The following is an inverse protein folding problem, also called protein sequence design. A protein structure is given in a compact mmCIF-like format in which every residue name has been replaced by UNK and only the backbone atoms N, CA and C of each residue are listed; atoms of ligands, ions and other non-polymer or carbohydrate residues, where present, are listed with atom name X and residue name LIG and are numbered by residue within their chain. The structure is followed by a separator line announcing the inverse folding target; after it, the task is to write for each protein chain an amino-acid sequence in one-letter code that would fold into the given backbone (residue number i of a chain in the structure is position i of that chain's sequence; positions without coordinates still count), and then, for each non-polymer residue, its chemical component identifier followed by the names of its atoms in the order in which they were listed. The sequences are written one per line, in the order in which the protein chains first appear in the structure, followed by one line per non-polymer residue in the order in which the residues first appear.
data_IF_177872851301
#
_entry.id   IF_177872851301
#
_cell.length_a   1.000
_cell.length_b   1.000
_cell.length_c   1.000
_cell.angle_alpha   90.00
_cell.angle_beta   90.00
_cell.angle_gamma   90.00
#
_symmetry.space_group_name_H-M   'P 1'
#
loop_
_entity.id
_entity.type
_entity.pdbx_description
1 polymer ?
#
# COMPACT_ATOMS: atom_id res chain seq x y z
N UNK A 1 12.07 30.82 2.56
CA UNK A 1 13.01 29.09 2.95
C UNK A 1 11.99 28.09 2.27
N UNK A 2 12.30 27.15 1.42
CA UNK A 2 11.70 26.31 1.10
C UNK A 2 11.63 25.01 1.73
N UNK A 3 10.30 24.80 2.44
CA UNK A 3 10.53 23.28 3.71
C UNK A 3 10.28 22.26 2.53
N UNK A 4 11.31 21.09 2.81
CA UNK A 4 10.87 20.28 1.56
C UNK A 4 9.86 19.08 2.38
N UNK A 5 9.35 17.87 1.55
CA UNK A 5 8.11 17.61 1.73
C UNK A 5 8.71 16.02 2.33
N UNK A 6 9.97 16.18 2.41
CA UNK A 6 10.42 14.48 3.63
C UNK A 6 10.90 15.42 5.31
N UNK A 7 11.41 13.88 5.99
CA UNK A 7 11.41 13.94 7.25
C UNK A 7 13.16 13.43 7.18
N UNK A 8 13.98 14.62 7.67
CA UNK A 8 15.40 14.01 8.18
C UNK A 8 15.01 13.44 9.36
N UNK A 9 15.98 12.08 9.44
CA UNK A 9 16.15 11.28 10.54
C UNK A 9 17.37 10.95 10.57
N UNK A 10 18.30 11.52 12.15
CA UNK A 10 19.20 11.09 12.38
C UNK A 10 19.09 10.00 13.04
N UNK A 11 20.45 9.09 12.76
CA UNK A 11 20.90 7.41 13.41
C UNK A 11 21.84 8.36 14.07
N UNK A 12 21.32 7.78 15.60
CA UNK A 12 22.24 8.88 16.93
C UNK A 12 23.21 6.65 17.24
N UNK A 13 22.96 5.98 17.25
CA UNK A 13 23.57 4.79 17.70
C UNK A 13 23.75 3.56 16.53
N UNK A 14 24.85 3.27 16.37
CA UNK A 14 25.52 1.88 15.83
C UNK A 14 25.24 0.25 16.08
N UNK A 15 24.47 0.49 17.56
CA UNK A 15 24.08 -0.50 18.06
C UNK A 15 22.94 -1.24 17.81
N UNK A 16 22.53 -2.52 16.77
CA UNK A 16 21.20 -3.07 16.62
C UNK A 16 19.89 -3.04 16.92
N UNK A 17 19.97 -2.94 18.34
CA UNK A 17 18.85 -3.27 19.22
C UNK A 17 18.45 -1.28 19.35
N UNK A 18 19.28 -0.67 19.25
CA UNK A 18 18.94 0.49 19.52
C UNK A 18 18.34 1.27 17.73
N UNK A 19 18.87 0.67 17.19
CA UNK A 19 18.92 1.52 15.43
C UNK A 19 17.44 0.68 15.06
N UNK A 20 16.86 -0.87 15.24
CA UNK A 20 15.94 -1.26 15.46
C UNK A 20 14.54 -0.64 16.11
N UNK A 21 14.70 -0.56 17.47
CA UNK A 21 13.51 0.28 18.26
C UNK A 21 13.93 1.90 17.40
N UNK A 22 14.77 2.87 17.12
CA UNK A 22 14.65 3.91 16.41
C UNK A 22 13.85 3.49 15.24
N UNK A 23 14.11 2.44 14.25
CA UNK A 23 12.97 2.25 13.07
C UNK A 23 11.70 2.05 13.44
N UNK A 24 11.57 1.08 13.96
CA UNK A 24 10.39 1.20 14.79
C UNK A 24 9.01 2.06 14.87
N UNK A 25 9.74 2.78 15.32
CA UNK A 25 8.69 3.83 16.05
C UNK A 25 8.81 5.02 14.52
N UNK A 26 9.24 4.92 13.74
CA UNK A 26 8.84 5.67 12.71
C UNK A 26 7.99 5.11 11.80
N UNK A 27 6.78 5.75 11.41
CA UNK A 27 5.56 5.96 10.54
C UNK A 27 6.40 6.49 8.91
N UNK A 28 7.36 5.33 8.42
CA UNK A 28 7.29 5.58 6.77
C UNK A 28 6.01 5.54 5.84
N UNK A 29 5.16 5.54 5.98
CA UNK A 29 3.84 5.66 5.54
C UNK A 29 3.77 7.13 5.05
N UNK A 30 3.86 7.55 5.83
CA UNK A 30 2.91 9.24 5.76
C UNK A 30 3.73 10.06 5.14
N UNK A 31 4.77 10.13 5.10
CA UNK A 31 5.80 10.78 4.08
C UNK A 31 7.34 10.53 3.80
N UNK A 32 7.52 10.71 2.79
CA UNK A 32 9.20 10.51 2.18
C UNK A 32 10.36 11.01 4.25
N UNK A 33 11.13 9.96 3.80
CA UNK A 33 12.05 9.56 5.22
C UNK A 33 13.51 9.63 4.33
N UNK A 34 14.34 10.08 4.66
CA UNK A 34 16.02 10.11 4.67
C UNK A 34 16.72 9.79 6.21
N UNK A 35 17.03 9.06 5.87
CA UNK A 35 18.11 8.29 7.39
C UNK A 35 19.25 9.12 7.25
N UNK A 36 20.04 9.62 8.13
CA UNK A 36 21.29 10.28 8.26
C UNK A 36 22.47 9.90 9.05
N UNK A 37 23.24 9.33 8.78
CA UNK A 37 24.50 8.80 9.26
C UNK A 37 25.28 9.65 9.82
N UNK A 38 25.17 10.89 9.75
CA UNK A 38 26.40 11.47 9.91
C UNK A 38 26.80 12.02 11.70
N UNK A 39 25.62 11.03 12.49
CA UNK A 39 26.02 11.54 13.65
C UNK A 39 27.22 10.37 14.10
N UNK A 40 27.05 8.83 13.48
CA UNK A 40 28.10 7.98 13.57
C UNK A 40 28.93 7.82 12.39
N UNK A 41 29.94 8.34 12.35
CA UNK A 41 31.12 8.43 11.12
C UNK A 41 31.74 7.61 11.13
N UNK A 42 32.52 6.70 12.19
CA UNK A 42 33.17 5.70 12.36
C UNK A 42 32.51 3.98 11.70
N UNK A 43 31.73 4.52 12.29
CA UNK A 43 30.79 2.59 12.14
C UNK A 43 29.13 3.11 10.67
N UNK A 44 29.60 3.88 9.87
CA UNK A 44 28.85 3.60 8.94
C UNK A 44 28.23 2.85 8.28
N UNK A 45 29.28 2.12 7.73
CA UNK A 45 29.10 0.52 7.37
C UNK A 45 28.23 -0.46 8.12
N UNK A 46 28.68 -0.48 9.14
CA UNK A 46 28.29 -1.51 10.40
C UNK A 46 26.17 -1.14 9.97
N UNK A 47 26.35 0.35 10.45
CA UNK A 47 24.76 0.81 10.54
C UNK A 47 24.00 0.52 9.06
N UNK A 48 25.09 0.99 7.44
CA UNK A 48 23.51 0.42 6.35
C UNK A 48 23.70 -1.28 6.24
N UNK A 49 24.67 -1.88 6.74
CA UNK A 49 24.38 -3.39 7.08
C UNK A 49 23.26 -4.08 7.73
N UNK A 50 22.80 -2.97 9.21
CA UNK A 50 22.04 -3.46 9.45
C UNK A 50 20.67 -2.75 9.40
N UNK A 51 20.70 -1.43 8.74
CA UNK A 51 20.10 -0.69 8.37
C UNK A 51 19.17 -1.87 6.90
N UNK A 52 19.97 -2.36 6.15
CA UNK A 52 19.66 -3.38 5.11
C UNK A 52 18.99 -4.41 5.82
N UNK A 53 19.54 -5.56 6.20
CA UNK A 53 18.93 -6.60 7.27
C UNK A 53 17.73 -6.43 8.01
N UNK A 54 17.31 -4.58 8.59
CA UNK A 54 16.18 -4.81 9.09
C UNK A 54 14.83 -4.43 7.93
N UNK A 55 15.31 -3.53 6.74
CA UNK A 55 14.49 -3.94 5.30
C UNK A 55 13.99 -5.09 4.42
N UNK A 56 14.96 -5.87 4.68
CA UNK A 56 14.79 -7.73 4.16
C UNK A 56 14.08 -8.41 5.17
N UNK A 57 14.10 -7.86 6.53
CA UNK A 57 13.53 -8.39 7.64
C UNK A 57 12.18 -8.09 7.77
N UNK A 58 11.09 -7.07 7.21
CA UNK A 58 10.30 -6.29 7.51
C UNK A 58 10.21 -5.63 6.51
N UNK A 59 9.62 -6.10 4.98
CA UNK A 59 9.51 -5.42 3.66
C UNK A 59 8.19 -5.08 3.91
N UNK A 60 6.89 -5.11 4.68
CA UNK A 60 5.98 -4.36 4.75
C UNK A 60 6.11 -3.22 5.35
N UNK A 61 7.36 -2.58 6.02
CA UNK A 61 8.29 -1.20 6.08
C UNK A 61 8.32 -0.60 5.33
N UNK A 62 8.98 -1.27 4.21
CA UNK A 62 8.97 -0.63 2.60
C UNK A 62 7.82 -0.35 2.13
N UNK A 63 7.40 1.10 2.22
CA UNK A 63 5.82 1.75 1.24
C UNK A 63 5.81 2.62 2.53
N UNK A 64 4.89 3.82 1.46
CA UNK A 64 5.35 3.82 -0.64
C UNK A 64 6.27 4.76 -0.53
N UNK A 65 7.06 5.44 -0.05
CA UNK A 65 8.23 6.30 -0.33
C UNK A 65 9.55 5.55 -0.48
N UNK A 66 10.30 5.13 -1.44
CA UNK A 66 12.13 4.55 -1.35
C UNK A 66 12.51 5.23 -0.13
N UNK A 67 13.08 4.30 0.70
CA UNK A 67 14.12 5.18 2.00
C UNK A 67 15.71 5.49 1.16
N UNK A 68 16.15 6.55 1.71
CA UNK A 68 16.92 7.21 0.92
C UNK A 68 18.14 7.13 2.45
N UNK A 69 19.29 7.18 2.61
CA UNK A 69 20.37 6.77 3.45
C UNK A 69 21.58 7.72 2.81
N UNK A 70 21.50 8.78 3.68
CA UNK A 70 22.35 9.87 3.65
C UNK A 70 23.72 9.36 4.26
N UNK A 71 24.84 9.34 3.66
CA UNK A 71 26.09 8.81 4.09
C UNK A 71 27.13 8.82 3.14
N UNK A 72 28.45 9.55 3.54
CA UNK A 72 29.56 9.66 2.86
C UNK A 72 30.18 8.76 2.07
N UNK A 73 29.71 7.17 2.77
CA UNK A 73 30.54 6.05 1.83
C UNK A 73 29.36 5.59 0.57
N UNK A 74 30.17 5.32 -0.37
CA UNK A 74 29.40 4.74 -1.87
C UNK A 74 29.30 3.56 -1.32
N UNK A 75 28.42 2.58 -1.27
CA UNK A 75 27.80 1.53 -1.24
C UNK A 75 26.92 0.72 -2.20
N UNK A 76 27.55 -0.19 -3.38
CA UNK A 76 26.67 -0.49 -4.11
C UNK A 76 26.29 -2.17 -3.84
N UNK A 77 26.86 -2.16 -2.43
CA UNK A 77 26.54 -4.09 -1.90
C UNK A 77 24.93 -4.34 -1.49
N UNK A 78 24.49 -2.76 -0.93
CA UNK A 78 23.19 -2.60 -0.24
C UNK A 78 22.43 -2.40 -1.25
N UNK A 79 21.06 -3.36 -0.94
CA UNK A 79 19.55 -2.52 -1.56
C UNK A 79 19.02 -1.18 -1.59
N UNK A 80 19.62 -0.59 -0.42
CA UNK A 80 18.97 1.02 0.09
C UNK A 80 19.98 1.36 -0.82
N UNK A 81 19.37 2.88 -1.14
CA UNK A 81 19.75 3.74 -2.07
C UNK A 81 20.38 4.35 -0.98
N UNK A 82 21.94 4.55 -1.10
CA UNK A 82 22.97 5.80 -0.89
C UNK A 82 22.75 7.05 -1.51
N UNK A 83 22.72 8.01 -1.03
CA UNK A 83 23.18 9.49 -1.29
C UNK A 83 24.28 10.38 -0.59
N UNK A 84 25.08 10.99 -1.05
CA UNK A 84 25.59 11.78 -0.37
C UNK A 84 25.63 12.94 -0.24
N UNK A 85 24.82 13.44 -0.95
CA UNK A 85 24.04 15.24 -1.07
C UNK A 85 22.31 15.30 -0.77
N UNK A 86 21.61 15.73 -0.22
CA UNK A 86 20.12 16.10 -0.32
C UNK A 86 19.93 16.80 -1.56
N UNK A 87 20.99 16.79 -2.18
CA UNK A 87 20.97 17.58 -3.68
C UNK A 87 20.63 16.12 -4.97
N UNK A 88 20.86 15.17 -3.98
CA UNK A 88 20.97 13.82 -5.50
C UNK A 88 19.26 13.30 -4.81
N UNK A 89 18.73 13.52 -4.03
CA UNK A 89 17.58 13.14 -4.01
C UNK A 89 16.30 13.33 -5.39
N UNK A 90 15.37 12.34 -5.77
CA UNK A 90 14.49 13.02 -6.70
C UNK A 90 14.12 13.94 -6.82
N UNK A 91 13.53 14.87 -7.76
CA UNK A 91 12.75 16.13 -7.56
C UNK A 91 11.50 15.92 -6.20
N UNK A 92 10.56 14.91 -6.35
CA UNK A 92 9.54 14.60 -5.55
C UNK A 92 9.94 14.78 -4.14
N UNK A 93 10.63 14.16 -3.57
CA UNK A 93 11.14 14.90 -2.23
C UNK A 93 11.24 16.29 -2.30
N UNK A 94 11.90 17.29 -2.91
CA UNK A 94 11.93 18.47 -3.12
C UNK A 94 10.37 19.36 -3.18
N UNK A 95 9.54 19.14 -3.55
CA UNK A 95 8.14 19.40 -3.80
C UNK A 95 8.06 19.91 -2.73
N UNK A 96 7.53 21.55 -2.18
CA UNK A 96 6.92 21.50 -1.13
C UNK A 96 5.41 21.16 -0.97
N UNK A 97 5.39 20.65 0.41
CA UNK A 97 4.07 20.60 0.67
C UNK A 97 2.96 21.67 0.66
N UNK A 98 2.11 21.62 -0.46
CA UNK A 98 0.91 21.95 -0.75
C UNK A 98 -0.18 21.79 0.10
N UNK A 99 -0.95 22.75 0.39
CA UNK A 99 -2.47 22.25 1.78
C UNK A 99 -3.29 21.58 0.25
N UNK A 100 -4.31 20.62 0.39
CA UNK A 100 -4.86 20.39 -0.13
C UNK A 100 -6.03 21.33 -0.39
N UNK A 101 -6.20 21.23 -1.86
CA UNK A 101 -7.23 22.25 -2.33
C UNK A 101 -8.90 21.60 -1.71
N UNK A 102 -9.73 22.31 -1.75
CA UNK A 102 -11.19 21.38 -1.38
C UNK A 102 -11.25 20.55 -1.88
N UNK A 103 -11.56 20.31 -2.97
CA UNK A 103 -11.54 18.83 -3.95
C UNK A 103 -10.88 17.52 -3.45
N UNK A 104 -9.63 17.92 -3.06
CA UNK A 104 -8.69 16.81 -2.66
C UNK A 104 -9.03 16.41 -1.31
N UNK A 105 -9.25 17.59 -0.18
CA UNK A 105 -9.33 17.51 0.91
C UNK A 105 -10.60 16.43 0.98
N UNK A 106 -12.03 16.58 0.53
CA UNK A 106 -13.19 15.82 -0.05
C UNK A 106 -12.88 14.48 -0.27
N UNK A 107 -12.02 14.72 -1.19
CA UNK A 107 -11.69 13.27 -1.62
C UNK A 107 -10.71 12.35 -0.68
N UNK A 108 -10.22 12.90 0.20
CA UNK A 108 -9.35 12.14 1.31
C UNK A 108 -10.07 12.12 2.31
N UNK A 109 -11.00 13.12 2.69
CA UNK A 109 -12.05 12.52 3.65
C UNK A 109 -13.02 11.12 3.58
N UNK A 110 -13.33 10.95 2.22
CA UNK A 110 -14.08 9.69 1.61
C UNK A 110 -13.28 8.97 1.25
N UNK A 111 -11.78 8.93 1.16
CA UNK A 111 -10.78 7.67 1.29
C UNK A 111 -10.87 7.03 2.98
N UNK A 112 -10.52 8.46 3.63
CA UNK A 112 -10.12 8.04 5.21
C UNK A 112 -11.74 7.48 5.88
N UNK A 113 -12.52 7.44 5.09
CA UNK A 113 -13.85 6.86 5.59
C UNK A 113 -14.14 5.41 5.58
N UNK A 114 -13.53 5.17 4.45
CA UNK A 114 -13.98 4.13 3.46
C UNK A 114 -12.58 3.27 4.01
N UNK A 115 -11.31 3.35 4.00
CA UNK A 115 -10.52 2.77 4.88
C UNK A 115 -10.75 2.27 6.28
N UNK A 116 -11.52 3.35 7.12
CA UNK A 116 -12.01 2.94 8.40
C UNK A 116 -13.55 2.12 8.59
N UNK A 117 -14.12 2.41 7.54
CA UNK A 117 -15.26 1.37 7.34
C UNK A 117 -14.40 -0.16 7.32
N UNK A 118 -13.57 -0.44 6.14
CA UNK A 118 -12.71 -1.36 5.77
C UNK A 118 -12.26 -2.18 7.32
N UNK A 119 -11.50 -1.73 8.21
CA UNK A 119 -10.73 -2.06 9.37
C UNK A 119 -12.11 -2.56 10.01
N UNK A 120 -13.49 -1.57 10.25
CA UNK A 120 -14.53 -2.62 10.94
C UNK A 120 -15.09 -3.67 10.51
N UNK A 121 -14.66 -3.92 8.94
CA UNK A 121 -15.68 -4.94 8.60
C UNK A 121 -15.16 -6.38 9.44
N UNK A 122 -16.27 -6.88 9.95
CA UNK A 122 -16.38 -8.59 9.93
C UNK A 122 -16.09 -9.04 8.87
N UNK A 123 -15.16 -9.65 8.53
CA UNK A 123 -14.94 -10.63 7.44
C UNK A 123 -15.82 -11.75 7.37
N UNK A 124 -16.03 -12.04 8.66
CA UNK A 124 -17.25 -13.38 8.77
C UNK A 124 -18.61 -13.09 8.06
N UNK A 125 -19.01 -12.14 8.68
CA UNK A 125 -20.54 -11.53 8.37
C UNK A 125 -20.64 -11.31 6.41
N UNK A 126 -19.27 -10.44 6.25
CA UNK A 126 -19.16 -10.15 4.71
C UNK A 126 -19.06 -11.84 3.82
N UNK A 127 -18.20 -12.80 4.41
CA UNK A 127 -18.12 -14.26 3.75
C UNK A 127 -19.92 -14.78 3.85
N UNK A 128 -20.29 -14.79 4.61
CA UNK A 128 -21.75 -15.22 4.60
C UNK A 128 -22.52 -14.62 3.77
N UNK A 129 -22.72 -12.98 3.70
CA UNK A 129 -22.81 -12.57 2.75
C UNK A 129 -22.64 -13.10 1.07
N UNK A 130 -21.59 -13.15 0.88
CA UNK A 130 -21.07 -13.67 -0.64
C UNK A 130 -21.36 -15.25 -0.80
N UNK A 131 -20.97 -16.20 -0.09
CA UNK A 131 -21.67 -17.44 -0.64
C UNK A 131 -23.19 -17.53 -0.46
N UNK A 132 -24.14 -16.89 0.15
CA UNK A 132 -25.48 -16.51 0.17
C UNK A 132 -25.73 -15.90 -1.29
N UNK A 133 -25.24 -14.95 -1.59
CA UNK A 133 -24.97 -14.39 -2.94
C UNK A 133 -24.73 -15.45 -3.94
N UNK A 134 -23.61 -15.81 -3.96
CA UNK A 134 -23.52 -16.98 -5.12
C UNK A 134 -24.12 -17.91 -5.18
N UNK A 135 -24.81 -18.33 -3.70
CA UNK A 135 -25.63 -19.56 -3.86
C UNK A 135 -27.34 -19.41 -4.11
N UNK A 136 -27.73 -18.14 -4.22
CA UNK A 136 -28.73 -17.50 -4.68
C UNK A 136 -28.69 -17.18 -6.41
N UNK A 137 -27.31 -16.52 -6.97
CA UNK A 137 -27.20 -16.47 -8.27
C UNK A 137 -27.03 -17.94 -9.08
N UNK A 138 -26.88 -18.98 -8.52
CA UNK A 138 -26.53 -20.27 -8.91
C UNK A 138 -28.06 -20.70 -9.02
N UNK A 139 -28.97 -20.27 -8.06
CA UNK A 139 -30.73 -20.83 -8.08
C UNK A 139 -31.25 -19.70 -8.98
N UNK A 140 -31.06 -18.49 -9.50
CA UNK A 140 -31.94 -18.01 -10.29
C UNK A 140 -31.25 -18.42 -11.45
N UNK A 141 -30.28 -18.81 -11.82
CA UNK A 141 -30.10 -18.80 -13.21
C UNK A 141 -30.50 -20.59 -13.50
N UNK A 142 -30.34 -21.46 -12.63
CA UNK A 142 -31.09 -22.91 -12.78
C UNK A 142 -32.69 -22.49 -13.37
N UNK A 143 -33.56 -21.69 -12.75
CA UNK A 143 -34.94 -21.05 -12.58
C UNK A 143 -34.95 -20.37 -14.38
N UNK A 144 -34.06 -19.84 -14.43
CA UNK A 144 -33.71 -19.01 -15.59
C UNK A 144 -33.77 -20.26 -16.99
N UNK A 145 -32.63 -21.26 -17.05
CA UNK A 145 -32.82 -22.10 -17.50
C UNK A 145 -34.39 -22.74 -18.12
N UNK A 146 -34.64 -23.03 -16.61
CA UNK A 146 -36.09 -23.72 -16.71
C UNK A 146 -37.46 -22.88 -17.69
N UNK A 147 -37.38 -21.61 -17.44
CA UNK A 147 -38.11 -20.82 -18.11
C UNK A 147 -38.14 -21.06 -19.59
N UNK A 148 -36.43 -20.59 -19.69
CA UNK A 148 -36.41 -21.01 -21.85
C UNK A 148 -36.51 -22.07 -22.36
N UNK A 149 -36.37 -23.38 -21.72
CA UNK A 149 -36.80 -24.43 -21.56
C UNK A 149 -38.25 -24.63 -21.99
N UNK A 150 -38.80 -24.06 -21.28
CA UNK A 150 -40.38 -24.33 -21.16
C UNK A 150 -40.76 -23.75 -22.36
N UNK A 151 -40.23 -22.58 -21.91
CA UNK A 151 -40.79 -21.52 -23.68
C UNK A 151 -40.07 -21.44 -24.91
N UNK A 152 -39.45 -22.67 -25.35
CA UNK A 152 -38.96 -23.50 -26.22
C UNK A 152 -39.78 -24.86 -26.45
N UNK A 153 -40.00 -25.09 -25.49
CA UNK A 153 -40.90 -26.10 -25.93
C UNK A 153 -42.38 -25.79 -26.06
N UNK A 154 -43.38 -24.96 -25.45
CA UNK A 154 -44.56 -23.84 -25.94
C UNK A 154 -44.57 -23.75 -27.24
N UNK A 155 -43.15 -22.44 -27.49
CA UNK A 155 -43.17 -22.48 -29.27
C UNK A 155 -42.82 -23.22 -30.06
N UNK A 156 -43.00 -24.57 -30.00
CA UNK A 156 -42.45 -26.01 -30.89
C UNK A 156 -44.20 -26.26 -30.67
N UNK A 157 -44.92 -26.27 -29.49
CA UNK A 157 -46.64 -27.24 -29.61
C UNK A 157 -46.82 -25.83 -30.76
N UNK A 158 -46.97 -24.36 -30.10
CA UNK A 158 -47.93 -23.75 -31.21
C UNK A 158 -47.44 -24.16 -32.11
N UNK A 159 -46.20 -24.59 -32.71
CA UNK A 159 -46.25 -24.58 -34.29
C UNK A 159 -46.35 -25.60 -34.91
N UNK A 160 -46.68 -26.78 -33.83
CA UNK A 160 -47.08 -28.10 -33.82
C UNK A 160 -48.83 -27.89 -34.71
N UNK A 161 -49.29 -26.72 -33.78
CA UNK A 161 -51.02 -26.78 -33.75
C UNK A 161 -51.25 -25.58 -34.72
N UNK A 162 -50.12 -25.07 -35.41
CA UNK A 162 -50.59 -24.06 -36.77
C UNK A 162 -50.01 -25.56 -37.89
N UNK A 163 -49.77 -26.08 -37.68
CA UNK A 163 -49.30 -27.25 -38.51
C UNK A 163 -50.77 -27.94 -38.99
N UNK A 164 -51.56 -28.36 -38.25
CA UNK A 164 -53.10 -29.37 -38.28
C UNK A 164 -54.32 -28.48 -39.11
#
# INVERSE_FOLDING_TARGET
MIFPSFKKIVINSSESELLEAQLDTIDFRSRPHILSLHAVIEEQEQCLSQIDEYFKKYPEKKLPYPTFVLTTIESQEYDIQTIRSEEQLPKFFKVKERPLNHKETNLMGRIQLLQKNFHHINIREVNNHFENYAKNHRDIKKLQSEIDFLSQLSEKLDRIDELK
#
